data_IF_845377181492
#
_entry.id   IF_845377181492
#
_cell.length_a   1.000
_cell.length_b   1.000
_cell.length_c   1.000
_cell.angle_alpha   90.00
_cell.angle_beta   90.00
_cell.angle_gamma   90.00
#
_symmetry.space_group_name_H-M   'P 1'
#
loop_
_entity.id
_entity.type
_entity.pdbx_description
1 polymer ?
#
# COMPACT_ATOMS: atom_id res chain seq x y z
N UNK A 1 14.83 -26.51 2.63
CA UNK A 1 15.53 -28.23 2.64
C UNK A 1 17.39 -27.27 2.28
N UNK A 2 17.06 -25.76 2.79
CA UNK A 2 18.36 -25.58 3.35
C UNK A 2 19.04 -25.48 4.68
N UNK A 3 20.32 -26.51 4.50
CA UNK A 3 20.73 -26.73 5.89
C UNK A 3 21.27 -25.74 7.08
N UNK A 4 21.51 -24.80 6.27
CA UNK A 4 21.51 -23.35 7.86
C UNK A 4 19.81 -23.56 8.27
N UNK A 5 18.84 -23.13 7.93
CA UNK A 5 17.53 -23.07 8.04
C UNK A 5 17.22 -24.70 8.97
N UNK A 6 17.44 -25.63 8.52
CA UNK A 6 17.20 -26.81 9.43
C UNK A 6 18.09 -26.93 10.66
N UNK A 7 19.19 -26.38 10.95
CA UNK A 7 20.43 -26.44 11.54
C UNK A 7 19.31 -25.04 12.82
N UNK A 8 19.15 -23.89 12.20
CA UNK A 8 18.26 -22.73 12.78
C UNK A 8 16.96 -23.43 13.71
N UNK A 9 16.18 -24.21 13.44
CA UNK A 9 15.10 -24.91 13.49
C UNK A 9 15.79 -25.79 14.57
N UNK A 10 16.36 -26.47 14.81
CA UNK A 10 16.38 -27.80 15.55
C UNK A 10 17.04 -26.83 16.49
N UNK A 11 18.03 -25.66 16.33
CA UNK A 11 18.62 -25.18 17.75
C UNK A 11 17.46 -24.48 18.61
N UNK A 12 16.31 -23.80 17.98
CA UNK A 12 15.62 -22.87 18.69
C UNK A 12 14.06 -23.77 18.78
N UNK A 13 13.96 -24.98 18.25
CA UNK A 13 12.57 -26.24 18.39
C UNK A 13 11.69 -25.78 17.75
N UNK A 14 11.87 -24.79 16.58
CA UNK A 14 11.14 -24.28 15.43
C UNK A 14 10.76 -25.78 14.40
N UNK A 15 9.40 -25.95 14.67
CA UNK A 15 8.69 -26.98 14.16
C UNK A 15 8.14 -27.17 12.82
N UNK A 16 8.04 -25.79 12.50
CA UNK A 16 7.43 -25.32 10.62
C UNK A 16 8.54 -24.25 10.23
N UNK A 17 8.55 -24.00 9.35
CA UNK A 17 8.81 -22.59 8.44
C UNK A 17 8.50 -21.43 8.49
N UNK A 18 7.19 -21.59 8.81
CA UNK A 18 6.55 -20.49 9.37
C UNK A 18 7.24 -19.96 10.89
N UNK A 19 7.22 -20.85 11.52
CA UNK A 19 7.87 -20.88 13.01
C UNK A 19 9.28 -19.97 12.78
N UNK A 20 10.03 -20.57 11.60
CA UNK A 20 11.72 -20.11 11.70
C UNK A 20 11.71 -18.02 11.12
N UNK A 21 10.80 -18.35 10.10
CA UNK A 21 10.34 -16.72 9.81
C UNK A 21 10.03 -15.90 11.06
N UNK A 22 8.66 -16.19 11.86
CA UNK A 22 8.29 -15.25 13.02
C UNK A 22 9.54 -15.46 13.86
N UNK A 23 10.65 -16.33 14.03
CA UNK A 23 11.91 -15.89 14.93
C UNK A 23 12.51 -14.90 14.16
N UNK A 24 12.36 -14.79 13.04
CA UNK A 24 13.46 -14.22 12.17
C UNK A 24 13.26 -12.63 12.45
N UNK A 25 12.19 -12.76 11.89
CA UNK A 25 10.90 -11.34 12.19
C UNK A 25 10.98 -10.49 14.11
N UNK A 26 10.70 -11.51 15.06
CA UNK A 26 10.96 -11.32 16.22
C UNK A 26 12.79 -10.96 16.41
N UNK A 27 13.62 -11.54 16.18
CA UNK A 27 15.02 -10.80 16.55
C UNK A 27 15.16 -10.01 15.92
N UNK A 28 14.60 -9.40 14.83
CA UNK A 28 14.87 -8.45 13.41
C UNK A 28 14.03 -7.23 14.43
N UNK A 29 13.02 -7.54 15.06
CA UNK A 29 12.09 -6.18 15.90
C UNK A 29 12.97 -5.80 16.94
N UNK A 30 13.31 -6.84 18.32
CA UNK A 30 14.05 -6.61 19.40
C UNK A 30 15.14 -5.75 18.51
N UNK A 31 16.10 -6.39 18.04
CA UNK A 31 17.82 -5.63 17.49
C UNK A 31 16.99 -4.06 17.34
N UNK A 32 15.32 -3.80 16.46
CA UNK A 32 15.50 -2.42 16.14
C UNK A 32 15.07 -1.95 17.55
N UNK A 33 14.25 -2.33 18.32
CA UNK A 33 13.90 -1.86 19.36
C UNK A 33 14.97 -1.31 20.33
N UNK A 34 16.25 -2.03 20.39
CA UNK A 34 17.27 -1.63 21.24
C UNK A 34 18.04 -0.47 20.77
N UNK A 35 17.75 0.03 19.58
CA UNK A 35 18.08 0.90 18.40
C UNK A 35 17.00 2.56 18.81
N UNK A 36 16.03 1.87 19.81
CA UNK A 36 15.12 3.30 19.77
C UNK A 36 13.91 3.06 18.88
N UNK A 37 14.06 2.24 17.54
CA UNK A 37 13.02 2.27 16.94
C UNK A 37 11.76 1.37 17.21
N UNK A 38 10.61 1.97 16.50
CA UNK A 38 9.80 1.07 16.33
C UNK A 38 9.21 0.47 14.65
N UNK A 39 9.10 -0.70 15.05
CA UNK A 39 9.32 -0.92 13.44
C UNK A 39 7.61 -1.29 12.79
N UNK A 40 7.93 -0.93 11.49
CA UNK A 40 6.24 -1.13 10.74
C UNK A 40 6.09 -1.94 9.79
N UNK A 41 5.58 -3.26 9.81
CA UNK A 41 5.10 -4.20 8.92
C UNK A 41 3.88 -4.52 8.36
N UNK A 42 3.81 -5.39 7.22
CA UNK A 42 2.59 -5.35 6.77
C UNK A 42 2.11 -6.57 7.43
N UNK A 43 0.80 -6.46 7.38
CA UNK A 43 -0.37 -7.54 8.26
C UNK A 43 0.20 -8.80 8.31
N UNK A 44 1.01 -9.36 7.14
CA UNK A 44 1.56 -11.07 7.29
C UNK A 44 2.29 -11.42 8.46
N UNK A 45 2.80 -10.58 9.34
CA UNK A 45 3.42 -10.85 10.73
C UNK A 45 2.57 -10.66 11.69
N UNK A 46 1.06 -10.45 11.48
CA UNK A 46 0.44 -10.94 12.55
C UNK A 46 0.32 -12.47 13.17
N UNK A 47 1.01 -13.55 12.66
CA UNK A 47 0.87 -14.56 13.42
C UNK A 47 2.03 -14.85 13.84
N UNK A 48 3.03 -13.95 13.75
CA UNK A 48 4.30 -13.54 14.59
C UNK A 48 4.26 -13.44 16.11
N UNK A 49 2.56 -13.01 17.08
CA UNK A 49 2.68 -12.02 18.16
C UNK A 49 3.56 -11.17 18.30
N UNK A 50 4.23 -9.96 17.42
CA UNK A 50 5.26 -9.24 18.01
C UNK A 50 4.40 -8.18 19.63
N UNK A 51 5.61 -7.71 19.08
CA UNK A 51 5.34 -6.92 20.63
C UNK A 51 4.94 -5.70 20.49
N UNK A 52 3.61 -5.31 20.61
CA UNK A 52 2.50 -4.19 19.95
C UNK A 52 2.72 -3.04 20.15
N UNK A 53 3.11 -2.64 21.50
CA UNK A 53 3.73 -1.21 21.85
C UNK A 53 4.97 -0.78 21.05
N UNK A 54 5.57 -1.62 20.64
CA UNK A 54 6.95 -1.12 19.81
C UNK A 54 6.59 -1.48 17.95
N UNK A 55 5.55 -2.50 17.55
CA UNK A 55 5.13 -2.92 16.46
C UNK A 55 4.03 -2.16 15.57
N UNK A 56 3.74 -1.29 14.56
CA UNK A 56 2.85 -0.77 13.50
C UNK A 56 2.70 -1.71 12.72
N UNK A 57 1.00 -2.50 12.66
CA UNK A 57 0.69 -2.86 11.49
C UNK A 57 0.59 -2.10 9.58
N UNK A 58 0.82 -2.28 8.79
CA UNK A 58 0.53 -2.14 7.64
C UNK A 58 -0.64 -2.79 7.00
N UNK A 59 -2.06 -2.76 7.09
CA UNK A 59 -3.06 -3.25 6.92
C UNK A 59 -3.29 -3.07 5.43
N UNK A 60 -2.59 -4.13 4.14
CA UNK A 60 -2.63 -3.99 2.42
C UNK A 60 -3.91 -4.78 1.74
N UNK A 61 -4.44 -6.07 2.49
CA UNK A 61 -5.23 -7.29 2.10
C UNK A 61 -6.56 -6.76 2.14
N UNK A 62 -6.78 -6.08 0.91
CA UNK A 62 -8.37 -5.39 1.42
C UNK A 62 -9.19 -6.49 1.09
N UNK A 63 -8.31 -8.05 0.53
CA UNK A 63 -9.89 -8.93 0.36
C UNK A 63 -9.54 -9.84 1.73
N UNK A 64 -8.85 -9.67 2.77
CA UNK A 64 -8.61 -9.91 4.22
C UNK A 64 -9.41 -9.00 5.43
N UNK A 65 -10.09 -8.33 5.24
CA UNK A 65 -10.45 -7.85 6.64
C UNK A 65 -10.84 -8.21 7.83
N UNK A 66 -10.75 -9.49 7.87
CA UNK A 66 -10.52 -10.14 9.10
C UNK A 66 -8.81 -9.88 9.70
N UNK A 67 -7.63 -9.86 8.58
CA UNK A 67 -6.34 -9.46 9.30
C UNK A 67 -6.74 -8.04 9.66
N UNK A 68 -7.10 -7.07 9.50
CA UNK A 68 -7.59 -5.82 10.14
C UNK A 68 -8.50 -6.18 11.47
N UNK A 69 -9.26 -6.79 11.77
CA UNK A 69 -10.00 -6.98 12.81
C UNK A 69 -9.05 -7.57 14.06
N UNK A 70 -8.19 -8.40 13.69
CA UNK A 70 -6.74 -8.87 14.05
C UNK A 70 -6.31 -8.11 14.74
N UNK A 71 -5.66 -7.19 13.77
CA UNK A 71 -4.27 -6.47 14.35
C UNK A 71 -4.79 -5.05 15.04
N UNK A 72 -6.30 -5.08 15.17
CA UNK A 72 -7.06 -4.06 16.18
C UNK A 72 -7.68 -4.79 17.11
N UNK A 73 -8.01 -5.95 17.01
CA UNK A 73 -8.58 -6.69 18.36
C UNK A 73 -7.22 -7.25 18.94
N UNK A 74 -6.04 -7.77 18.45
CA UNK A 74 -5.09 -7.38 19.78
C UNK A 74 -4.30 -6.42 20.03
N UNK A 75 -4.34 -4.83 19.56
CA UNK A 75 -4.29 -4.01 20.07
C UNK A 75 -2.74 -3.44 19.41
N UNK A 76 -2.86 -4.03 18.06
CA UNK A 76 -2.05 -2.88 17.31
C UNK A 76 -2.24 -1.35 16.87
N UNK A 77 -1.39 -0.38 16.89
CA UNK A 77 -1.44 0.58 16.38
C UNK A 77 -1.28 0.26 14.50
N UNK A 78 -2.63 0.58 13.51
CA UNK A 78 -2.44 0.41 12.47
C UNK A 78 -2.49 0.84 11.26
N UNK A 79 -2.03 0.84 10.65
CA UNK A 79 -1.74 2.23 9.12
C UNK A 79 -2.89 1.20 8.31
N UNK A 80 -3.99 2.25 7.74
CA UNK A 80 -4.90 1.52 6.29
C UNK A 80 -4.07 1.79 5.37
N UNK A 81 -3.51 1.14 4.29
CA UNK A 81 -2.97 0.79 3.09
C UNK A 81 -3.59 -0.04 2.17
N UNK A 82 -4.81 -0.38 1.98
CA UNK A 82 -5.50 -1.12 1.41
C UNK A 82 -5.27 -1.57 -0.42
N UNK A 83 -4.86 -2.27 -1.37
CA UNK A 83 -4.78 -2.69 -2.45
C UNK A 83 -5.63 -1.74 -2.85
N UNK A 84 -7.40 -1.84 -2.59
CA UNK A 84 -7.93 -0.86 -3.50
C UNK A 84 -8.66 -0.18 -2.11
N UNK A 85 -8.89 1.17 -2.11
CA UNK A 85 -8.11 2.22 -3.34
C UNK A 85 -6.51 2.64 -3.45
N UNK A 86 -5.93 2.07 -2.41
CA UNK A 86 -4.74 2.80 -2.50
C UNK A 86 -3.69 2.51 -2.88
N UNK A 87 -3.38 1.15 -3.65
CA UNK A 87 -2.62 1.38 -4.29
C UNK A 87 -2.29 1.65 -5.69
N UNK A 88 -1.42 2.74 -5.96
CA UNK A 88 -1.56 3.70 -7.04
C UNK A 88 -0.66 2.91 -8.44
N UNK A 89 -0.91 1.67 -8.39
CA UNK A 89 -0.05 1.05 -9.23
C UNK A 89 -1.32 0.31 -9.72
N UNK A 90 -2.47 0.31 -9.44
CA UNK A 90 -3.85 -0.27 -10.26
C UNK A 90 -4.07 0.68 -10.81
N UNK A 91 -4.55 0.27 -12.04
CA UNK A 91 -5.41 1.20 -13.03
C UNK A 91 -6.58 1.93 -12.17
N UNK A 92 -6.48 3.05 -12.73
CA UNK A 92 -7.96 4.29 -12.04
C UNK A 92 -8.72 4.76 -12.99
N UNK A 93 -9.00 4.10 -14.32
CA UNK A 93 -10.57 4.09 -15.28
C UNK A 93 -10.08 2.72 -15.67
N UNK A 94 -11.19 2.80 -16.41
CA UNK A 94 -11.54 1.16 -16.84
C UNK A 94 -11.10 1.46 -18.73
N UNK A 95 -10.75 2.23 -19.12
CA UNK A 95 -9.80 2.70 -19.75
C UNK A 95 -8.45 1.97 -20.18
N UNK A 96 -7.66 2.03 -19.22
CA UNK A 96 -6.62 2.17 -18.93
C UNK A 96 -5.63 0.87 -19.18
N UNK A 97 -4.44 0.59 -20.08
CA UNK A 97 -4.58 -0.75 -20.12
C UNK A 97 -3.12 -1.10 -19.33
N UNK A 98 -2.10 -0.50 -19.11
CA UNK A 98 -0.98 -0.73 -18.13
C UNK A 98 -1.63 -0.70 -16.98
N UNK A 99 -1.00 -1.39 -15.64
CA UNK A 99 -1.30 -1.20 -14.25
C UNK A 99 -2.04 -3.04 -14.03
N UNK A 100 -2.06 -2.66 -12.97
CA UNK A 100 -2.61 -3.74 -11.96
C UNK A 100 -4.51 -3.88 -11.92
N UNK A 101 -4.91 -4.83 -12.01
CA UNK A 101 -6.07 -5.05 -12.42
C UNK A 101 -6.81 -6.11 -10.93
N UNK A 102 -7.46 -6.35 -10.19
CA UNK A 102 -7.95 -6.80 -9.83
C UNK A 102 -9.54 -6.33 -9.36
N UNK A 103 -10.26 -7.15 -9.80
CA UNK A 103 -11.78 -7.10 -10.25
C UNK A 103 -12.25 -5.38 -9.78
N UNK A 104 -12.11 -4.75 -10.89
CA UNK A 104 -12.00 -3.55 -11.03
C UNK A 104 -10.69 -2.37 -11.11
N UNK A 105 -10.73 -0.82 -10.99
CA UNK A 105 -10.23 -0.10 -10.75
C UNK A 105 -10.02 0.88 -9.58
N UNK A 106 -9.10 1.85 -9.41
CA UNK A 106 -9.05 2.44 -7.94
C UNK A 106 -9.30 3.87 -8.58
N UNK A 107 -10.07 4.34 -9.07
CA UNK A 107 -10.72 5.91 -9.17
C UNK A 107 -10.63 6.98 -7.90
N UNK A 108 -10.48 7.98 -8.60
CA UNK A 108 -10.10 9.32 -7.79
C UNK A 108 -10.93 9.19 -6.52
N UNK A 109 -12.55 9.07 -6.89
CA UNK A 109 -13.49 9.12 -5.70
C UNK A 109 -13.36 7.88 -5.24
N UNK A 110 -13.30 6.50 -5.16
CA UNK A 110 -13.00 6.06 -4.06
C UNK A 110 -11.69 6.27 -2.97
N UNK A 111 -10.47 6.59 -3.32
CA UNK A 111 -9.57 7.37 -2.72
C UNK A 111 -9.80 8.84 -2.11
N UNK A 112 -10.99 9.28 -2.47
CA UNK A 112 -11.21 10.36 -1.42
C UNK A 112 -12.51 9.54 -0.51
N UNK A 113 -13.22 8.97 -1.08
CA UNK A 113 -14.31 8.94 0.13
C UNK A 113 -13.61 7.64 1.20
N UNK A 114 -12.10 6.71 0.93
CA UNK A 114 -11.69 6.56 1.94
C UNK A 114 -11.15 7.07 3.04
N UNK A 115 -11.16 6.23 4.20
CA UNK A 115 -11.28 5.24 4.79
C UNK A 115 -13.32 5.16 5.44
N UNK A 116 -13.73 6.03 5.08
CA UNK A 116 -15.30 6.98 5.96
C UNK A 116 -15.93 5.71 5.16
N UNK A 117 -16.03 5.60 3.86
CA UNK A 117 -17.58 4.92 2.73
C UNK A 117 -17.24 3.15 3.53
N UNK A 118 -16.14 2.84 3.84
CA UNK A 118 -15.54 1.57 4.43
C UNK A 118 -15.93 1.18 5.65
N UNK A 119 -16.20 2.37 6.74
CA UNK A 119 -15.30 1.78 8.20
C UNK A 119 -16.90 0.96 8.69
N UNK A 120 -18.41 1.53 7.94
CA UNK A 120 -19.69 0.77 8.50
C UNK A 120 -19.38 -0.80 7.92
N UNK A 121 -18.49 -1.23 6.93
CA UNK A 121 -18.27 -2.83 6.37
C UNK A 121 -17.39 -3.32 7.10
N UNK A 122 -16.18 -3.02 8.14
CA UNK A 122 -15.36 -3.23 8.89
C UNK A 122 -15.90 -3.54 9.88
N UNK A 123 -16.85 -2.61 10.53
CA UNK A 123 -17.92 -2.99 11.74
C UNK A 123 -16.99 -2.83 12.99
N UNK A 124 -15.84 -2.01 12.91
CA UNK A 124 -14.72 -1.75 13.85
C UNK A 124 -15.87 -0.32 14.89
N UNK A 125 -15.76 -0.76 16.23
CA UNK A 125 -16.00 -0.13 17.02
C UNK A 125 -14.85 0.96 17.75
N UNK A 126 -15.84 2.31 17.84
CA UNK A 126 -14.75 3.28 18.66
C UNK A 126 -13.42 3.40 19.04
N UNK A 127 -13.21 2.21 19.94
CA UNK A 127 -12.13 1.86 20.57
C UNK A 127 -11.19 1.25 19.37
N UNK A 128 -11.24 0.55 18.41
CA UNK A 128 -10.43 -0.46 17.25
C UNK A 128 -10.35 1.08 16.52
N UNK A 129 -11.27 1.96 16.67
CA UNK A 129 -10.86 3.15 15.17
C UNK A 129 -9.97 3.68 15.95
N UNK A 130 -9.70 4.12 17.06
CA UNK A 130 -8.80 4.98 17.90
C UNK A 130 -7.32 4.13 17.93
N UNK A 131 -7.02 3.60 17.54
CA UNK A 131 -5.83 2.08 16.78
C UNK A 131 -5.23 2.56 15.37
N UNK A 132 -6.28 3.02 14.48
CA UNK A 132 -5.94 3.43 13.53
C UNK A 132 -5.36 4.78 13.40
N UNK A 133 -3.74 4.74 12.80
CA UNK A 133 -2.64 5.81 13.30
C UNK A 133 -3.64 6.72 11.59
N UNK A 134 -3.79 6.36 10.58
CA UNK A 134 -4.21 7.03 9.52
C UNK A 134 -3.71 6.00 8.31
N UNK A 135 -4.23 6.80 7.29
CA UNK A 135 -4.17 6.26 5.85
C UNK A 135 -2.66 6.36 4.95
N UNK A 136 -2.44 5.49 3.70
CA UNK A 136 -1.44 5.53 3.31
C UNK A 136 -1.49 4.85 1.64
N UNK A 137 -1.33 5.85 0.86
CA UNK A 137 -1.24 4.91 -0.48
C UNK A 137 0.09 4.36 -0.73
N UNK A 138 0.09 3.48 -1.50
CA UNK A 138 1.44 3.18 -1.92
C UNK A 138 1.82 2.74 -3.43
N UNK A 139 2.81 2.86 -4.36
CA UNK A 139 2.98 2.97 -5.42
C UNK A 139 4.21 1.68 -5.67
N UNK A 140 3.80 0.15 -6.26
CA UNK A 140 4.87 -0.66 -6.68
C UNK A 140 5.36 -0.09 -8.07
N UNK A 141 6.41 -0.44 -8.58
CA UNK A 141 7.35 -0.02 -9.64
C UNK A 141 7.20 -1.10 -10.74
N UNK A 142 7.22 -2.03 -10.69
CA UNK A 142 7.04 -2.84 -11.53
C UNK A 142 6.82 -2.39 -13.06
N UNK A 143 5.87 -1.83 -12.99
CA UNK A 143 5.09 -1.32 -14.56
C UNK A 143 5.49 0.29 -14.70
N UNK A 144 5.88 0.75 -13.49
CA UNK A 144 7.01 2.28 -13.31
C UNK A 144 8.04 2.58 -13.86
N UNK A 145 8.00 2.91 -15.39
CA UNK A 145 9.49 2.89 -16.05
C UNK A 145 10.16 4.40 -16.14
N UNK A 146 9.25 4.89 -16.10
CA UNK A 146 9.50 6.61 -16.40
C UNK A 146 8.78 7.35 -15.81
N UNK A 147 9.35 8.86 -15.42
CA UNK A 147 8.61 9.86 -14.59
C UNK A 147 7.25 9.91 -15.36
N UNK A 148 6.84 9.94 -16.66
CA UNK A 148 5.73 10.47 -16.86
C UNK A 148 4.57 9.39 -16.53
N UNK A 149 4.89 8.13 -16.27
CA UNK A 149 4.13 7.08 -15.78
C UNK A 149 4.13 7.31 -14.13
N UNK A 150 4.78 7.55 -13.81
CA UNK A 150 5.11 8.00 -12.35
C UNK A 150 3.48 9.02 -11.95
N UNK A 151 4.09 10.31 -12.51
CA UNK A 151 3.10 10.97 -12.64
C UNK A 151 1.71 10.71 -12.96
N UNK A 152 1.47 9.82 -13.66
CA UNK A 152 0.28 9.41 -14.51
C UNK A 152 -0.68 8.73 -13.65
N UNK A 153 0.14 7.96 -12.75
CA UNK A 153 -0.46 7.05 -11.51
C UNK A 153 -0.19 7.79 -10.20
N UNK A 154 -0.09 8.93 -10.26
CA UNK A 154 -0.07 9.44 -8.98
C UNK A 154 -1.10 10.45 -8.86
N UNK A 155 -1.11 11.47 -9.86
CA UNK A 155 -2.28 12.43 -9.95
C UNK A 155 -3.17 12.30 -10.91
N UNK A 156 -4.49 12.76 -10.56
CA UNK A 156 -4.75 13.52 -8.90
C UNK A 156 -4.92 13.02 -8.40
N UNK A 157 -4.91 11.17 -7.92
CA UNK A 157 -4.99 10.71 -6.89
C UNK A 157 -4.42 10.97 -5.49
N UNK A 158 -3.35 11.74 -5.44
CA UNK A 158 -2.60 12.18 -4.33
C UNK A 158 -3.33 13.49 -4.10
N UNK A 159 -4.24 13.99 -4.78
CA UNK A 159 -4.64 15.23 -3.48
C UNK A 159 -6.02 14.89 -2.98
N UNK A 160 -6.66 13.29 -3.65
CA UNK A 160 -7.94 12.87 -2.89
C UNK A 160 -7.38 12.20 -1.62
N UNK A 161 -6.42 11.84 -1.77
CA UNK A 161 -5.56 11.10 -0.77
C UNK A 161 -5.44 12.33 0.47
N UNK A 162 -4.45 13.08 0.36
CA UNK A 162 -4.72 14.74 0.82
C UNK A 162 -5.66 14.99 1.12
N UNK A 163 -6.83 15.07 1.33
CA UNK A 163 -8.07 15.23 1.43
C UNK A 163 -8.66 14.34 2.09
N UNK A 164 -8.81 12.93 1.97
CA UNK A 164 -8.79 12.13 2.77
C UNK A 164 -8.05 11.98 3.88
N UNK A 165 -7.25 12.11 3.86
CA UNK A 165 -6.13 11.62 5.25
C UNK A 165 -6.65 13.35 6.05
N UNK A 166 -6.63 14.52 5.60
CA UNK A 166 -6.68 15.98 6.51
C UNK A 166 -8.35 16.78 6.76
N UNK A 167 -8.89 16.10 5.91
CA UNK A 167 -10.58 16.43 5.97
C UNK A 167 -10.98 15.96 7.04
N UNK A 168 -12.08 16.40 7.77
CA UNK A 168 -12.90 15.46 8.79
C UNK A 168 -14.35 15.37 8.09
N UNK A 169 -14.91 13.92 7.95
CA UNK A 169 -16.27 13.89 7.40
C UNK A 169 -17.24 14.57 7.27
N UNK A 170 -17.31 15.54 7.62
CA UNK A 170 -18.76 16.51 7.84
C UNK A 170 -18.03 17.57 6.87
N UNK A 171 -17.05 17.84 6.85
CA UNK A 171 -16.44 18.63 5.82
C UNK A 171 -16.38 18.22 4.44
N UNK A 172 -16.45 17.18 3.70
CA UNK A 172 -16.26 16.37 2.84
C UNK A 172 -17.28 16.41 1.93
N UNK A 173 -17.26 17.01 0.87
CA UNK A 173 -17.96 17.23 -0.27
C UNK A 173 -17.24 16.66 -1.80
N UNK A 174 -17.70 15.49 -2.35
CA UNK A 174 -16.90 15.16 -3.53
C UNK A 174 -17.09 16.38 -4.41
N UNK A 175 -18.06 16.84 -4.73
CA UNK A 175 -18.66 18.04 -5.59
C UNK A 175 -17.81 18.97 -5.55
N UNK A 176 -17.80 19.64 -4.53
CA UNK A 176 -16.76 20.83 -3.70
C UNK A 176 -15.43 20.27 -4.27
N UNK A 177 -14.60 18.94 -3.55
CA UNK A 177 -13.81 18.45 -4.12
C UNK A 177 -12.88 18.92 -5.58
N UNK A 178 -14.37 18.27 -6.16
CA UNK A 178 -14.21 18.10 -7.79
C UNK A 178 -13.57 19.52 -8.47
N UNK A 179 -15.18 20.64 -8.07
CA UNK A 179 -14.50 22.14 -8.62
C UNK A 179 -13.15 22.58 -8.10
N UNK A 180 -12.89 21.86 -6.63
CA UNK A 180 -11.20 22.78 -6.46
C UNK A 180 -10.13 22.05 -7.26
N UNK A 181 -10.63 20.56 -7.31
CA UNK A 181 -9.92 20.30 -8.52
C UNK A 181 -9.17 20.65 -10.17
N UNK A 182 -9.75 21.43 -10.27
CA UNK A 182 -9.78 22.47 -11.88
C UNK A 182 -8.49 23.34 -11.38
N UNK A 183 -8.33 23.92 -10.01
CA UNK A 183 -6.88 24.92 -9.28
C UNK A 183 -5.91 23.70 -9.35
N UNK A 184 -6.02 22.83 -9.05
CA UNK A 184 -4.68 21.66 -9.01
C UNK A 184 -4.13 21.16 -10.41
N UNK A 185 -5.30 21.04 -11.66
CA UNK A 185 -5.07 20.83 -13.08
C UNK A 185 -4.07 21.91 -13.69
N UNK A 186 -4.63 23.01 -12.99
CA UNK A 186 -3.71 24.09 -13.88
C UNK A 186 -2.25 24.17 -13.36
N UNK A 187 -2.84 23.80 -12.32
CA UNK A 187 -1.14 24.13 -11.07
C UNK A 187 -0.34 22.73 -11.98
N UNK A 188 -0.60 21.48 -12.04
CA UNK A 188 -0.14 20.76 -12.81
C UNK A 188 0.56 20.97 -13.71
N UNK A 189 -0.49 21.75 -15.04
CA UNK A 189 0.16 22.05 -16.28
C UNK A 189 1.26 23.28 -16.38
N UNK A 190 0.81 23.77 -15.34
CA UNK A 190 2.26 24.87 -15.02
C UNK A 190 3.22 24.20 -14.48
N UNK A 191 3.15 23.33 -13.91
CA UNK A 191 4.54 22.18 -13.04
C UNK A 191 5.63 21.44 -14.28
N UNK A 192 4.87 20.81 -15.09
CA UNK A 192 4.64 19.99 -16.34
C UNK A 192 4.30 18.58 -15.65
N UNK A 193 3.54 18.44 -14.80
CA UNK A 193 3.41 17.24 -14.52
C UNK A 193 2.32 16.03 -15.55
N UNK A 194 3.24 15.13 -15.54
CA UNK A 194 1.77 13.98 -16.49
C UNK A 194 1.01 13.56 -16.47
N UNK A 195 -0.03 14.05 -15.24
CA UNK A 195 -1.42 13.63 -14.83
C UNK A 195 -2.07 12.62 -15.69
N UNK A 196 -2.89 12.12 -15.33
CA UNK A 196 -4.44 11.53 -15.99
C UNK A 196 -5.55 12.48 -15.60
N UNK A 197 -5.91 13.40 -16.70
CA UNK A 197 -7.21 14.16 -16.43
C UNK A 197 -8.40 13.01 -16.86
N UNK A 198 -9.16 13.09 -15.72
CA UNK A 198 -10.51 12.12 -16.23
C UNK A 198 -11.40 13.08 -16.83
N UNK A 199 -10.91 14.16 -16.84
CA UNK A 199 -12.71 15.20 -17.67
C UNK A 199 -12.19 15.32 -19.25
N UNK A 200 -10.77 15.47 -19.45
CA UNK A 200 -10.38 15.04 -20.67
C UNK A 200 -9.47 13.73 -21.05
N UNK A 201 -9.27 12.62 -21.14
CA UNK A 201 -8.34 11.41 -21.42
C UNK A 201 -7.64 11.61 -22.49
N UNK A 202 -7.44 12.59 -23.21
CA UNK A 202 -6.89 13.01 -24.40
C UNK A 202 -5.61 14.17 -24.23
N UNK A 203 -5.57 14.60 -22.76
CA UNK A 203 -5.11 15.78 -22.41
C UNK A 203 -3.30 15.33 -22.34
N UNK A 204 -3.37 14.12 -21.64
CA UNK A 204 -1.99 13.14 -21.45
C UNK A 204 -2.57 11.91 -21.62
N UNK A 205 -2.18 11.21 -22.60
CA UNK A 205 -2.44 9.64 -23.38
C UNK A 205 -1.52 8.88 -22.57
N UNK A 206 -2.54 7.68 -21.86
CA UNK A 206 -1.76 6.88 -20.72
C UNK A 206 -0.62 6.20 -21.52
N UNK A 207 0.83 6.24 -21.03
CA UNK A 207 1.47 6.23 -21.05
C UNK A 207 2.27 4.77 -21.17
N UNK A 208 2.86 4.06 -22.32
CA UNK A 208 3.23 2.87 -22.83
C UNK A 208 3.62 2.09 -21.52
N UNK A 209 3.19 0.68 -21.39
CA UNK A 209 3.53 -0.05 -20.61
C UNK A 209 5.28 -0.36 -20.66
N UNK A 210 6.20 -1.06 -19.69
CA UNK A 210 7.29 -1.28 -19.90
C UNK A 210 7.62 -2.26 -21.39
N UNK A 211 8.30 -2.27 -21.63
CA UNK A 211 8.55 -3.73 -23.21
C UNK A 211 9.13 -5.01 -21.80
N UNK A 212 8.02 -5.93 -21.88
CA UNK A 212 8.31 -7.25 -20.95
C UNK A 212 9.12 -8.10 -22.18
N UNK A 213 10.76 -7.96 -22.09
CA UNK A 213 11.33 -8.84 -22.77
C UNK A 213 11.18 -10.21 -22.42
N UNK A 214 10.42 -11.24 -22.79
CA UNK A 214 10.59 -12.36 -22.59
C UNK A 214 12.11 -13.03 -22.27
N UNK A 215 12.83 -13.36 -21.11
CA UNK A 215 14.09 -13.63 -20.53
C UNK A 215 14.40 -14.91 -21.47
N UNK A 216 15.51 -14.49 -22.02
CA UNK A 216 15.95 -15.73 -22.81
C UNK A 216 16.89 -16.58 -21.58
N UNK A 217 16.69 -17.88 -22.28
CA UNK A 217 17.73 -18.94 -20.62
C UNK A 217 18.76 -18.58 -20.42
N UNK A 218 19.66 -17.64 -20.83
CA UNK A 218 21.05 -17.22 -20.27
C UNK A 218 21.11 -16.05 -19.40
N UNK A 219 20.56 -15.07 -19.06
CA UNK A 219 20.61 -14.41 -17.94
C UNK A 219 20.00 -14.45 -16.49
N UNK A 220 20.06 -15.41 -16.05
CA UNK A 220 19.64 -15.68 -14.44
C UNK A 220 20.55 -14.84 -13.57
N UNK A 221 20.34 -13.60 -13.03
CA UNK A 221 21.26 -13.09 -12.05
C UNK A 221 21.42 -13.75 -10.99
N UNK A 222 23.28 -13.55 -11.11
CA UNK A 222 23.91 -14.17 -9.89
C UNK A 222 23.34 -13.50 -8.85
N UNK A 223 22.77 -13.89 -8.29
CA UNK A 223 22.34 -13.43 -6.75
C UNK A 223 23.25 -14.13 -5.46
N UNK A 224 24.40 -13.68 -5.95
CA UNK A 224 25.54 -14.31 -4.62
C UNK A 224 25.09 -12.80 -4.25
N UNK A 225 25.34 -12.93 -2.81
CA UNK A 225 25.43 -11.70 -1.81
C UNK A 225 25.92 -12.05 -0.94
N UNK A 226 27.00 -12.78 -1.10
CA UNK A 226 27.92 -13.30 0.03
C UNK A 226 28.91 -12.39 -0.19
N UNK A 227 29.20 -11.42 -0.16
CA UNK A 227 31.00 -10.97 0.45
C UNK A 227 30.97 -10.61 1.77
#
# INVERSE_FOLDING_TARGET
RDPYVQSLMRRHGLKTIKDAEGYFINRMTDSLKMLGKKVIAWDDVLDFKLDKEENIISWWRHDRPQSLRKSLDEGYKTILCPRKPMYYDFIQDASHKCGRIWDGFCPLEDVYAFPDAWYEQWKLSESEMSDVLGIQSNLWTELVHNRYRFDFMIFPRLCALAEAAWTTPENKDYGDFYLRMESAYAMFDAMGIYYYDPRDPKHHTEPEGPVIKKRGESSKPKMDYRD
#
